data_IF_527862901189
#
_entry.id   IF_527862901189
#
_cell.length_a   1.000
_cell.length_b   1.000
_cell.length_c   1.000
_cell.angle_alpha   90.00
_cell.angle_beta   90.00
_cell.angle_gamma   90.00
#
_symmetry.space_group_name_H-M   'P 1'
#
loop_
_entity.id
_entity.type
_entity.pdbx_description
1 polymer ?
#
# COMPACT_ATOMS: atom_id res chain seq x y z
N UNK A 1 -3.82 -13.99 14.97
CA UNK A 1 -2.68 -13.34 14.91
C UNK A 1 -2.03 -12.67 13.90
N UNK A 2 -1.94 -11.63 13.60
CA UNK A 2 -1.82 -10.47 12.91
C UNK A 2 0.25 -10.34 13.23
N UNK A 3 0.73 -10.49 11.90
CA UNK A 3 2.17 -9.92 12.18
C UNK A 3 2.34 -9.24 10.36
N UNK A 4 3.67 -8.68 10.84
CA UNK A 4 3.94 -7.57 9.62
C UNK A 4 5.39 -7.87 9.30
N UNK A 5 5.26 -7.36 8.26
CA UNK A 5 7.08 -7.08 7.08
C UNK A 5 6.98 -6.32 6.61
N UNK A 6 8.20 -5.43 6.77
CA UNK A 6 9.17 -4.51 5.95
C UNK A 6 9.51 -4.98 5.00
N UNK A 7 9.96 -4.88 3.51
CA UNK A 7 10.59 -5.26 2.83
C UNK A 7 11.02 -3.56 2.43
N UNK A 8 12.83 -3.38 1.97
CA UNK A 8 13.67 -2.57 1.81
C UNK A 8 14.06 -2.29 0.58
N UNK A 9 13.75 -1.60 -0.28
CA UNK A 9 14.75 -1.18 -1.51
C UNK A 9 15.67 -0.32 -1.47
N UNK A 10 17.36 -0.63 -1.37
CA UNK A 10 18.60 -0.18 -1.83
C UNK A 10 19.41 0.42 -2.74
N UNK A 11 19.38 1.27 -3.13
CA UNK A 11 20.66 2.09 -4.30
C UNK A 11 21.59 2.76 -3.75
N UNK A 12 22.50 2.35 -4.19
CA UNK A 12 24.09 3.31 -3.88
C UNK A 12 24.09 2.93 -2.36
N UNK A 13 23.93 1.83 -1.79
CA UNK A 13 24.03 1.64 0.04
C UNK A 13 22.71 2.94 0.53
N UNK A 14 21.77 3.42 -0.03
CA UNK A 14 20.82 4.04 0.53
C UNK A 14 19.43 3.36 0.08
N UNK A 15 18.38 3.93 1.21
CA UNK A 15 16.96 3.39 1.01
C UNK A 15 16.31 4.11 0.24
N UNK A 16 16.24 3.58 -0.84
CA UNK A 16 15.31 4.31 -2.16
C UNK A 16 13.88 3.53 -2.01
N UNK A 17 13.34 3.28 -1.14
CA UNK A 17 11.71 2.76 -1.19
C UNK A 17 11.71 2.31 0.08
N UNK A 18 10.39 1.42 0.38
CA UNK A 18 9.87 0.38 1.28
C UNK A 18 8.63 0.05 0.80
N UNK A 19 8.04 -1.03 1.07
CA UNK A 19 6.76 -1.51 1.33
C UNK A 19 6.58 -2.24 2.44
N UNK A 20 5.58 -1.86 3.26
CA UNK A 20 4.87 -2.75 4.23
C UNK A 20 3.74 -3.75 4.21
N UNK A 21 3.71 -5.00 4.63
CA UNK A 21 2.49 -5.72 4.55
C UNK A 21 2.42 -6.39 5.79
N UNK A 22 1.03 -7.02 5.95
CA UNK A 22 0.37 -7.35 7.07
C UNK A 22 -0.23 -8.55 6.72
N UNK A 23 0.38 -9.74 7.59
CA UNK A 23 -0.44 -10.98 7.14
C UNK A 23 -1.70 -11.19 8.25
N UNK A 24 -2.82 -11.93 8.23
CA UNK A 24 -3.91 -12.24 8.85
C UNK A 24 -4.36 -13.26 8.44
N UNK A 25 -4.27 -14.37 9.50
CA UNK A 25 -5.25 -15.31 9.62
C UNK A 25 -6.43 -15.67 9.77
N UNK A 26 -7.67 -15.79 8.44
CA UNK A 26 -8.95 -15.76 9.40
C UNK A 26 -9.25 -17.42 9.59
N UNK A 27 -9.37 -17.55 11.05
CA UNK A 27 -9.62 -18.60 11.76
C UNK A 27 -11.14 -19.45 11.25
N UNK A 28 -11.95 -18.80 10.14
CA UNK A 28 -13.46 -18.99 9.75
C UNK A 28 -13.25 -20.18 9.10
N UNK A 29 -12.20 -19.74 7.91
CA UNK A 29 -12.36 -20.11 6.60
C UNK A 29 -10.82 -20.75 6.52
N UNK A 30 -9.64 -20.81 7.49
CA UNK A 30 -8.71 -20.96 7.10
C UNK A 30 -7.81 -20.01 5.73
N UNK A 31 -8.63 -19.31 5.85
CA UNK A 31 -7.22 -18.27 4.83
C UNK A 31 -6.27 -17.62 4.98
N UNK A 32 -5.33 -17.71 4.81
CA UNK A 32 -4.47 -16.87 5.25
C UNK A 32 -4.22 -15.57 3.87
N UNK A 33 -4.08 -14.66 4.60
CA UNK A 33 -3.75 -13.24 3.62
C UNK A 33 -2.69 -12.18 4.05
N UNK A 34 -2.18 -12.05 3.02
CA UNK A 34 -1.42 -10.52 2.98
C UNK A 34 -1.72 -9.23 2.24
N UNK A 35 -1.90 -8.02 3.21
CA UNK A 35 -2.12 -6.95 2.86
C UNK A 35 -0.64 -6.05 2.58
N UNK A 36 -0.82 -5.55 1.46
CA UNK A 36 -0.03 -4.42 1.19
C UNK A 36 -0.22 -3.40 1.78
N UNK A 37 0.06 -2.39 2.50
CA UNK A 37 -0.81 -1.64 3.49
C UNK A 37 -0.07 -0.03 2.94
N UNK A 38 1.19 0.08 2.68
CA UNK A 38 1.71 1.18 2.84
C UNK A 38 2.98 0.63 1.74
N UNK A 39 3.27 1.83 0.38
CA UNK A 39 4.64 0.91 -0.79
C UNK A 39 4.71 2.91 -1.30
N UNK A 40 6.09 2.85 -0.84
CA UNK A 40 6.59 3.70 -0.91
C UNK A 40 8.04 4.22 -1.46
N UNK A 41 8.33 4.82 -2.75
CA UNK A 41 9.30 4.79 -3.25
C UNK A 41 10.14 6.20 -3.61
N UNK A 42 11.08 6.62 -3.76
CA UNK A 42 11.77 7.94 -3.51
C UNK A 42 11.60 9.19 -5.23
N UNK A 43 10.90 10.12 -5.17
CA UNK A 43 10.64 10.64 -6.08
C UNK A 43 9.73 9.52 -7.53
N UNK A 44 8.70 8.31 -6.84
CA UNK A 44 7.97 7.74 -6.91
C UNK A 44 8.39 6.94 -8.15
N UNK A 45 9.45 6.70 -8.20
CA UNK A 45 10.54 5.71 -9.34
C UNK A 45 9.75 4.45 -9.43
N UNK A 46 9.38 4.19 -10.79
CA UNK A 46 8.92 2.89 -11.21
C UNK A 46 9.24 1.76 -11.27
N UNK A 47 10.47 1.74 -11.33
CA UNK A 47 11.40 0.11 -11.17
C UNK A 47 11.12 -0.29 -9.97
N UNK A 48 11.71 0.65 -8.84
CA UNK A 48 11.80 0.29 -7.17
C UNK A 48 10.32 0.22 -7.05
N UNK A 49 9.23 0.83 -7.22
CA UNK A 49 7.76 0.54 -6.80
C UNK A 49 7.61 -0.71 -7.86
N UNK A 50 7.65 -1.43 -9.01
CA UNK A 50 7.31 -2.31 -9.49
C UNK A 50 8.35 -3.84 -8.60
N UNK A 51 9.40 -3.59 -8.56
CA UNK A 51 10.23 -4.50 -7.93
C UNK A 51 10.17 -4.98 -6.07
N UNK A 52 9.48 -4.07 -5.30
CA UNK A 52 8.85 -3.80 -4.66
C UNK A 52 7.57 -4.50 -4.42
N UNK A 53 6.80 -4.18 -5.30
CA UNK A 53 5.45 -5.19 -5.28
C UNK A 53 5.78 -6.44 -6.01
N UNK A 54 6.46 -6.47 -6.76
CA UNK A 54 7.00 -7.77 -6.99
C UNK A 54 7.70 -9.01 -5.51
N UNK A 55 8.76 -8.34 -4.72
CA UNK A 55 8.90 -8.64 -3.54
C UNK A 55 8.16 -9.18 -2.60
N UNK A 56 6.70 -7.71 -2.69
CA UNK A 56 5.86 -8.38 -1.47
C UNK A 56 5.17 -9.37 -1.97
N UNK A 57 4.51 -10.14 -3.26
CA UNK A 57 4.49 -11.21 -3.58
C UNK A 57 4.92 -12.63 -3.67
N UNK A 58 6.16 -12.32 -4.10
CA UNK A 58 7.45 -13.27 -3.26
C UNK A 58 7.00 -14.00 -1.81
N UNK A 59 7.48 -12.54 -1.42
CA UNK A 59 7.57 -13.13 0.10
C UNK A 59 6.38 -13.84 1.11
N UNK A 60 5.09 -12.99 0.46
CA UNK A 60 3.74 -13.47 0.94
C UNK A 60 3.48 -15.21 0.29
N UNK A 61 3.78 -15.67 -0.97
CA UNK A 61 4.50 -16.69 -1.29
C UNK A 61 5.03 -18.01 -0.06
N UNK A 62 6.62 -17.55 0.14
CA UNK A 62 7.49 -18.12 0.90
C UNK A 62 6.57 -18.16 2.40
N UNK A 63 5.50 -17.05 2.74
CA UNK A 63 4.73 -16.82 3.89
C UNK A 63 3.64 -17.94 4.03
N UNK A 64 3.58 -19.01 2.70
CA UNK A 64 1.93 -19.12 2.51
C UNK A 64 1.21 -18.89 2.58
N UNK A 65 0.85 -17.57 2.35
CA UNK A 65 -0.17 -16.67 2.13
C UNK A 65 -1.40 -17.41 1.15
N UNK A 66 -2.34 -17.65 1.19
CA UNK A 66 -3.40 -18.07 0.29
C UNK A 66 -3.40 -16.46 -0.93
N UNK A 67 -3.69 -15.26 -0.30
CA UNK A 67 -3.82 -14.13 -1.11
C UNK A 67 -2.89 -12.82 -0.78
N UNK A 68 -2.89 -12.55 -1.43
CA UNK A 68 -2.09 -10.93 -1.47
C UNK A 68 -3.28 -9.87 -2.09
N UNK A 69 -3.23 -8.96 -1.15
CA UNK A 69 -4.55 -7.39 -1.12
C UNK A 69 -3.77 -6.60 -1.31
N UNK A 70 -3.72 -5.94 -2.08
CA UNK A 70 -3.07 -4.23 -2.65
C UNK A 70 -4.10 -3.16 -1.80
N UNK A 71 -4.19 -2.61 -0.98
CA UNK A 71 -4.97 -1.93 -0.35
C UNK A 71 -4.40 -0.36 -0.17
N UNK A 72 -4.94 0.74 -0.53
CA UNK A 72 -4.39 1.95 -0.05
C UNK A 72 -3.04 2.09 -1.12
N UNK A 73 -3.11 1.65 -2.08
CA UNK A 73 -2.27 2.22 -3.47
C UNK A 73 -3.08 3.35 -4.05
N UNK A 74 -2.09 4.44 -4.04
CA UNK A 74 -2.54 5.61 -4.43
C UNK A 74 -2.57 5.17 -6.39
N UNK A 75 -3.30 6.47 -6.99
CA UNK A 75 -3.21 6.46 -8.35
C UNK A 75 -1.98 6.36 -9.45
N UNK A 76 -0.75 6.70 -8.69
CA UNK A 76 0.10 6.69 -9.37
C UNK A 76 1.23 5.60 -9.71
N UNK A 77 0.59 4.50 -8.53
CA UNK A 77 1.00 3.62 -8.47
C UNK A 77 0.45 2.40 -8.76
N UNK A 78 -0.93 2.51 -8.72
CA UNK A 78 -1.95 1.79 -9.51
C UNK A 78 -1.61 0.92 -10.73
N UNK A 79 -1.19 1.57 -11.82
CA UNK A 79 -0.74 1.22 -12.90
C UNK A 79 0.73 0.24 -12.90
N UNK A 80 1.59 0.46 -11.78
CA UNK A 80 2.31 -0.88 -11.29
C UNK A 80 1.77 -1.76 -10.94
N UNK A 81 0.86 -2.00 -9.94
CA UNK A 81 0.10 -3.01 -9.28
C UNK A 81 -0.68 -3.47 -10.30
N UNK A 82 -1.22 -2.72 -11.42
CA UNK A 82 -2.21 -3.17 -12.92
C UNK A 82 -1.03 -4.73 -13.86
N UNK A 83 0.30 -3.87 -13.63
CA UNK A 83 1.44 -4.81 -14.40
C UNK A 83 1.41 -6.34 -13.92
N UNK A 84 0.74 -6.92 -12.76
CA UNK A 84 0.66 -8.23 -12.34
C UNK A 84 -0.69 -8.92 -12.45
N UNK A 85 -1.26 -8.43 -13.34
CA UNK A 85 -3.12 -8.81 -13.49
C UNK A 85 -3.71 -9.21 -12.51
N UNK A 86 -3.94 -8.25 -11.38
CA UNK A 86 -4.48 -8.70 -9.88
C UNK A 86 -6.09 -8.77 -10.75
N UNK A 87 -6.96 -9.54 -10.16
CA UNK A 87 -8.23 -9.37 -9.84
C UNK A 87 -8.39 -7.64 -9.65
N UNK A 88 -9.07 -6.98 -9.90
CA UNK A 88 -9.63 -6.08 -9.15
C UNK A 88 -11.38 -5.69 -9.31
N UNK A 89 -11.98 -5.33 -7.40
CA UNK A 89 -12.85 -4.73 -7.32
C UNK A 89 -13.11 -3.07 -6.77
N UNK A 90 -13.77 -2.72 -7.33
CA UNK A 90 -13.91 -1.58 -7.27
C UNK A 90 -15.05 -1.27 -5.61
N UNK A 91 -14.46 -0.50 -4.63
CA UNK A 91 -14.65 -0.85 -3.24
C UNK A 91 -15.57 0.71 -2.94
N UNK A 92 -16.76 0.81 -2.09
CA UNK A 92 -17.14 1.98 -1.20
C UNK A 92 -15.68 3.05 -1.39
N UNK A 93 -15.72 4.12 -1.93
CA UNK A 93 -14.74 5.76 -1.52
C UNK A 93 -14.79 5.70 -0.32
N UNK A 94 -14.72 5.88 0.59
CA UNK A 94 -14.36 6.84 2.05
C UNK A 94 -14.38 8.10 1.90
N UNK A 95 -14.72 8.90 2.09
CA UNK A 95 -14.46 10.79 2.20
C UNK A 95 -13.45 10.64 3.32
N UNK A 96 -12.31 11.76 2.89
CA UNK A 96 -11.70 12.28 3.15
C UNK A 96 -12.01 13.68 3.57
N UNK A 97 -11.83 14.16 5.10
CA UNK A 97 -11.70 15.01 5.89
C UNK A 97 -10.48 15.53 6.25
N UNK A 98 -10.48 17.26 5.70
CA UNK A 98 -8.87 18.38 6.19
C UNK A 98 -9.92 19.41 6.36
N UNK A 99 -8.92 20.01 8.06
CA UNK A 99 -9.38 21.42 7.75
C UNK A 99 -7.81 22.00 7.73
N UNK A 100 -7.64 23.04 7.13
CA UNK A 100 -6.43 23.61 7.08
C UNK A 100 -6.75 25.18 7.79
N UNK A 101 -6.34 25.80 8.58
CA UNK A 101 -6.25 27.08 8.88
C UNK A 101 -5.31 28.46 8.10
N UNK A 102 -4.76 27.52 7.13
CA UNK A 102 -3.71 28.29 6.25
C UNK A 102 -4.10 28.16 5.12
N UNK A 103 -4.17 29.36 4.42
CA UNK A 103 -5.20 30.01 2.81
C UNK A 103 -4.42 28.85 2.03
N UNK A 104 -2.54 29.23 2.04
CA UNK A 104 -2.09 28.48 0.76
C UNK A 104 -1.85 27.13 0.54
N UNK A 105 -2.19 26.14 2.33
CA UNK A 105 -1.76 24.73 2.44
C UNK A 105 -3.54 24.28 1.69
N UNK A 106 -4.49 25.14 2.20
CA UNK A 106 -6.29 25.08 1.87
C UNK A 106 -5.82 24.94 0.32
N UNK A 107 -5.30 25.77 -0.56
CA UNK A 107 -5.56 25.81 -1.58
C UNK A 107 -4.56 24.15 -2.43
N UNK A 108 -3.70 23.90 -2.02
CA UNK A 108 -2.80 22.66 -2.35
C UNK A 108 -4.11 21.28 -1.88
N UNK A 109 -3.84 21.43 -0.68
CA UNK A 109 -4.92 20.15 -0.08
C UNK A 109 -6.68 19.81 -0.72
N UNK A 110 -7.15 21.14 -1.47
CA UNK A 110 -8.20 20.99 -2.41
C UNK A 110 -7.84 20.08 -3.34
N UNK A 111 -6.56 20.26 -4.21
CA UNK A 111 -6.72 19.06 -5.33
C UNK A 111 -5.75 17.74 -5.07
N UNK A 112 -7.13 16.95 -5.06
CA UNK A 112 -6.25 15.42 -5.25
C UNK A 112 -5.19 14.85 -5.29
N UNK A 113 -4.72 15.45 -6.56
CA UNK A 113 -3.40 15.20 -6.96
C UNK A 113 -2.46 15.07 -5.92
N UNK A 114 -2.43 15.57 -4.81
CA UNK A 114 -0.98 16.13 -3.71
C UNK A 114 -1.62 15.36 -3.00
N UNK A 115 -3.05 14.29 -2.46
CA UNK A 115 -3.02 13.51 -1.74
C UNK A 115 -2.22 12.01 -1.91
N UNK A 116 -1.29 11.30 -1.23
CA UNK A 116 -0.70 10.35 -1.36
C UNK A 116 -1.45 9.83 -0.02
N UNK A 117 -2.43 9.14 0.07
CA UNK A 117 -3.05 8.44 1.14
C UNK A 117 -2.34 7.00 1.00
N UNK A 118 -1.88 6.23 2.13
CA UNK A 118 -2.02 4.85 2.36
C UNK A 118 -2.88 4.23 3.31
N UNK A 119 -3.47 3.21 3.40
CA UNK A 119 -4.17 2.56 4.14
C UNK A 119 -3.31 2.83 5.66
N UNK A 120 -2.53 2.82 6.04
CA UNK A 120 -1.81 3.33 7.67
C UNK A 120 -2.06 4.80 7.95
N UNK A 121 -2.99 5.75 7.23
CA UNK A 121 -3.25 6.89 7.32
C UNK A 121 -4.54 7.32 7.96
N UNK A 122 -5.25 6.26 7.78
CA UNK A 122 -6.55 5.70 8.30
C UNK A 122 -6.87 4.76 9.40
N UNK A 123 -7.86 4.78 10.85
CA UNK A 123 -8.24 4.19 11.38
C UNK A 123 -8.72 2.96 11.00
N UNK A 124 -8.74 2.56 9.92
CA UNK A 124 -9.04 1.12 9.34
C UNK A 124 -8.16 0.25 9.49
N UNK A 125 -7.18 0.12 9.95
CA UNK A 125 -5.74 -0.86 10.01
C UNK A 125 -6.40 -1.53 11.28
N UNK A 126 -7.52 -1.20 11.81
CA UNK A 126 -7.98 -1.99 13.37
C UNK A 126 -8.85 -2.63 12.99
N UNK A 127 -9.30 -2.82 11.99
CA UNK A 127 -10.65 -3.98 12.05
C UNK A 127 -10.58 -5.21 10.55
N UNK A 128 -9.41 -5.35 10.50
CA UNK A 128 -8.69 -6.42 9.56
C UNK A 128 -8.87 -7.59 10.57
#
# INVERSE_FOLDING_TARGET
NKKAWILLSTKNKKINGYSICIENLNKKDGLKRAFLVDLFSINEEKETSINLIGASINEAKKRKCHIIEFRGVNNLQKPYVNSFYPFSKKLLTNPFYYKSNNNKLDTILKNEKFWLPTYLDGDTIVNF
#
